data_IF_316178084209
#
_entry.id   IF_316178084209
#
_cell.length_a   1.000
_cell.length_b   1.000
_cell.length_c   1.000
_cell.angle_alpha   90.00
_cell.angle_beta   90.00
_cell.angle_gamma   90.00
#
_symmetry.space_group_name_H-M   'P 1'
#
loop_
_entity.id
_entity.type
_entity.pdbx_description
1 polymer ?
#
# COMPACT_ATOMS: atom_id res chain seq x y z
N UNK A 1 -12.95 7.77 -14.70
CA UNK A 1 -12.91 8.09 -13.75
C UNK A 1 -10.95 8.79 -13.01
N UNK A 2 -10.70 9.10 -12.50
CA UNK A 2 -9.59 9.40 -11.92
C UNK A 2 -9.44 9.25 -10.49
N UNK A 3 -7.84 7.86 -10.26
CA UNK A 3 -7.66 7.61 -9.35
C UNK A 3 -7.30 8.56 -8.15
N UNK A 4 -7.17 8.32 -6.74
CA UNK A 4 -7.26 9.20 -6.04
C UNK A 4 -6.36 8.48 -4.64
N UNK A 5 -5.68 9.71 -4.83
CA UNK A 5 -4.69 9.01 -3.54
C UNK A 5 -5.19 10.21 -2.53
N UNK A 6 -5.01 9.10 -1.26
CA UNK A 6 -5.33 9.44 0.00
C UNK A 6 -4.13 9.47 1.30
N UNK A 7 -3.74 10.31 1.83
CA UNK A 7 -2.79 9.65 2.96
C UNK A 7 -2.99 9.43 4.30
N UNK A 8 -2.44 8.39 4.88
CA UNK A 8 -2.77 8.22 6.34
C UNK A 8 -1.49 7.83 6.81
N UNK A 9 -1.57 8.20 8.50
CA UNK A 9 -0.62 8.49 9.14
C UNK A 9 -0.32 7.15 10.08
N UNK A 10 0.81 6.25 10.22
CA UNK A 10 1.07 5.05 10.68
C UNK A 10 2.32 5.87 11.94
N UNK A 11 1.83 6.27 12.64
CA UNK A 11 3.04 6.35 13.71
C UNK A 11 3.73 7.39 13.30
N UNK A 12 3.63 7.90 12.46
CA UNK A 12 4.43 9.45 11.82
C UNK A 12 4.92 8.80 10.28
N UNK A 13 4.26 7.77 9.88
CA UNK A 13 5.17 7.16 8.45
C UNK A 13 3.78 7.17 7.96
N UNK A 14 3.78 7.91 6.72
CA UNK A 14 2.94 8.27 5.56
C UNK A 14 2.39 6.93 4.93
N UNK A 15 1.21 6.53 4.76
CA UNK A 15 1.32 5.66 3.81
C UNK A 15 0.08 6.35 3.12
N UNK A 16 0.28 6.25 1.77
CA UNK A 16 -0.46 6.55 0.23
C UNK A 16 -1.55 5.56 0.33
N UNK A 17 -2.65 5.43 -0.18
CA UNK A 17 -3.46 4.91 -0.70
C UNK A 17 -4.29 5.09 -1.61
N UNK A 18 -4.47 4.40 -2.81
CA UNK A 18 -5.28 4.25 -3.92
C UNK A 18 -6.35 3.77 -4.02
N UNK A 19 -7.26 4.32 -4.45
CA UNK A 19 -9.01 3.56 -4.37
C UNK A 19 -8.96 3.61 -5.87
N UNK A 20 -9.05 2.16 -6.24
CA UNK A 20 -9.32 2.40 -7.63
C UNK A 20 -10.63 2.52 -8.27
N UNK A 21 -11.27 2.31 -9.68
CA UNK A 21 -12.64 2.73 -9.89
C UNK A 21 -13.29 1.85 -9.68
N UNK A 22 -13.36 0.66 -9.08
CA UNK A 22 -13.91 -0.15 -8.48
C UNK A 22 -14.07 -0.89 -6.86
N UNK A 23 -13.53 0.68 -6.55
CA UNK A 23 -13.48 0.74 -4.85
C UNK A 23 -12.34 -0.24 -3.92
N UNK A 24 -11.19 -0.45 -5.39
CA UNK A 24 -10.26 -1.46 -4.29
C UNK A 24 -9.28 -0.59 -4.04
N UNK A 25 -8.93 -1.04 -2.61
CA UNK A 25 -7.37 0.09 -2.15
C UNK A 25 -6.40 -1.17 -2.75
N UNK A 26 -5.32 0.13 -2.88
CA UNK A 26 -3.57 -0.05 -3.23
C UNK A 26 -3.05 0.48 -2.68
N UNK A 27 -1.91 -0.09 -1.99
CA UNK A 27 -1.16 0.80 -0.97
C UNK A 27 0.20 0.43 -1.71
N UNK A 28 0.77 2.11 -1.64
CA UNK A 28 2.25 2.31 -2.16
C UNK A 28 3.58 1.51 -1.54
N UNK A 29 3.41 0.86 -2.70
CA UNK A 29 4.79 -0.48 -1.90
C UNK A 29 5.50 0.02 -1.09
N UNK A 30 6.55 1.36 -1.65
CA UNK A 30 7.37 2.19 -0.69
C UNK A 30 6.83 2.48 0.53
N UNK A 31 6.00 3.02 0.74
CA UNK A 31 5.74 3.62 2.20
C UNK A 31 5.47 1.62 2.87
N UNK A 32 4.54 1.09 2.47
CA UNK A 32 4.25 -0.36 3.00
C UNK A 32 6.15 -0.99 3.38
N UNK A 33 6.49 -1.00 2.49
CA UNK A 33 7.97 -1.87 2.81
C UNK A 33 8.71 -0.88 3.96
N UNK A 34 8.75 0.44 3.91
CA UNK A 34 9.45 1.13 4.99
C UNK A 34 9.00 0.78 6.34
N UNK A 35 7.74 0.32 6.66
CA UNK A 35 7.27 -0.15 7.34
C UNK A 35 7.90 -1.11 8.20
N UNK A 36 7.50 -2.14 7.23
CA UNK A 36 7.65 -3.48 7.57
C UNK A 36 9.15 -3.83 7.41
N UNK A 37 9.97 -2.85 7.16
CA UNK A 37 11.49 -3.15 6.99
C UNK A 37 12.14 -4.28 5.84
N UNK A 38 11.58 -4.24 4.81
CA UNK A 38 11.95 -4.86 3.61
C UNK A 38 12.24 -4.14 2.31
N UNK A 39 12.59 -4.27 1.59
CA UNK A 39 13.15 -3.26 0.48
C UNK A 39 12.19 -3.99 -0.42
N UNK A 40 12.23 -3.21 -1.80
CA UNK A 40 10.94 -2.59 -2.36
C UNK A 40 11.19 -3.55 -3.48
N UNK A 41 12.26 -3.99 -3.91
CA UNK A 41 12.50 -5.06 -4.87
C UNK A 41 12.22 -6.55 -4.41
N UNK A 42 11.59 -6.74 -3.46
CA UNK A 42 11.27 -7.81 -2.92
C UNK A 42 9.77 -8.35 -3.07
N UNK A 43 9.02 -7.26 -3.62
CA UNK A 43 7.15 -7.04 -4.10
C UNK A 43 7.19 -8.40 -4.83
N UNK A 44 8.13 -8.17 -5.91
CA UNK A 44 8.06 -8.88 -6.94
C UNK A 44 8.33 -9.69 -6.60
N UNK A 45 9.17 -10.47 -5.82
CA UNK A 45 9.65 -11.51 -5.72
C UNK A 45 8.31 -12.26 -4.86
N UNK A 46 7.69 -11.78 -3.86
CA UNK A 46 6.73 -11.96 -3.12
C UNK A 46 4.97 -12.31 -3.59
N UNK A 47 5.02 -11.42 -4.06
CA UNK A 47 3.43 -11.15 -4.80
C UNK A 47 2.96 -11.98 -6.14
N UNK A 48 2.09 -12.48 -6.00
CA UNK A 48 1.42 -12.58 -7.90
C UNK A 48 1.43 -11.50 -8.48
N UNK A 49 1.15 -11.69 -9.99
CA UNK A 49 1.42 -10.05 -10.62
C UNK A 49 -0.45 -10.13 -10.19
N UNK A 50 -1.37 -9.93 -10.07
CA UNK A 50 -2.53 -9.64 -9.91
C UNK A 50 -2.78 -8.95 -8.41
N UNK A 51 -1.41 -8.97 -7.64
CA UNK A 51 -1.48 -8.57 -6.25
C UNK A 51 -0.39 -7.20 -6.59
N UNK A 52 0.37 -6.56 -7.41
CA UNK A 52 1.06 -5.43 -7.82
C UNK A 52 0.41 -5.07 -9.09
N UNK A 53 0.35 -3.16 -8.64
CA UNK A 53 0.18 -2.53 -10.35
C UNK A 53 1.14 -1.18 -10.19
N UNK A 54 1.14 -0.85 -10.84
CA UNK A 54 2.32 0.75 -11.18
C UNK A 54 0.90 1.85 -11.74
N UNK A 55 0.63 2.52 -10.74
CA UNK A 55 0.11 3.61 -11.34
C UNK A 55 0.47 5.02 -11.05
N UNK A 56 0.29 5.61 -12.36
CA UNK A 56 1.22 6.56 -12.13
C UNK A 56 0.28 8.11 -11.79
N UNK A 57 0.68 8.63 -11.24
CA UNK A 57 -0.46 10.31 -10.12
C UNK A 57 0.90 11.13 -10.42
N UNK A 58 -0.06 12.37 -10.07
CA UNK A 58 0.78 13.68 -10.08
C UNK A 58 1.26 13.66 -8.65
N UNK A 59 0.48 12.85 -7.81
CA UNK A 59 0.18 13.06 -6.78
C UNK A 59 1.26 12.59 -5.61
N UNK A 60 2.69 11.84 -6.60
CA UNK A 60 3.54 10.96 -5.98
C UNK A 60 4.18 11.29 -7.09
N UNK A 61 5.82 11.74 -6.18
CA UNK A 61 6.96 12.07 -7.06
C UNK A 61 7.54 10.87 -7.35
N UNK A 62 7.99 11.05 -8.96
CA UNK A 62 8.29 9.64 -9.38
C UNK A 62 9.74 10.46 -10.21
N UNK A 63 10.80 9.50 -9.59
CA UNK A 63 12.09 9.76 -10.00
C UNK A 63 12.41 8.46 -11.35
N UNK A 64 13.36 8.74 -12.45
CA UNK A 64 13.91 7.84 -13.67
C UNK A 64 12.35 7.61 -14.31
N UNK A 65 10.95 8.68 -14.12
CA UNK A 65 10.18 7.95 -15.10
C UNK A 65 9.61 6.73 -14.70
N UNK A 66 10.06 5.93 -13.76
CA UNK A 66 9.39 4.91 -13.66
C UNK A 66 8.28 5.40 -12.62
N UNK A 67 6.80 4.58 -12.78
CA UNK A 67 5.44 4.31 -12.21
C UNK A 67 6.08 3.67 -10.60
N UNK A 68 5.78 4.45 -9.73
CA UNK A 68 5.81 3.80 -8.38
C UNK A 68 4.85 2.38 -8.36
N UNK A 69 4.85 1.59 -7.65
CA UNK A 69 4.51 0.05 -7.03
C UNK A 69 3.17 0.08 -6.62
N UNK A 70 2.72 -0.18 -7.18
CA UNK A 70 1.16 -0.44 -5.79
C UNK A 70 1.01 -1.90 -5.34
N UNK A 71 0.32 -2.41 -4.23
CA UNK A 71 0.04 -3.39 -4.04
C UNK A 71 -1.42 -3.58 -3.48
N UNK A 72 -2.05 -4.55 -3.71
CA UNK A 72 -3.54 -5.19 -2.96
C UNK A 72 -3.51 -5.44 -1.73
N UNK A 73 -4.72 -5.03 -1.36
CA UNK A 73 -4.60 -5.54 -0.05
C UNK A 73 -4.36 -7.00 0.23
N UNK A 74 -4.64 -8.32 -0.93
CA UNK A 74 -3.70 -9.39 -0.28
C UNK A 74 -2.49 -9.36 -0.28
N UNK A 75 -1.99 -8.66 -1.45
CA UNK A 75 -0.39 -8.35 -1.28
C UNK A 75 -0.02 -7.78 -0.19
N UNK A 76 -0.44 -6.80 0.48
CA UNK A 76 -0.11 -5.84 1.70
C UNK A 76 -0.10 -6.81 2.80
N UNK A 77 -1.08 -8.16 3.03
CA UNK A 77 -1.29 -9.19 4.10
C UNK A 77 -0.01 -9.88 3.85
N UNK A 78 0.48 -10.32 2.36
CA UNK A 78 1.64 -11.36 2.29
C UNK A 78 2.57 -10.50 2.57
N UNK A 79 3.06 -9.30 2.57
CA UNK A 79 4.18 -8.85 3.21
C UNK A 79 4.04 -8.89 4.49
N UNK A 80 3.11 -8.18 5.26
CA UNK A 80 3.08 -8.55 6.72
C UNK A 80 3.48 -10.20 7.43
N UNK A 81 2.80 -10.89 6.57
CA UNK A 81 3.18 -11.98 7.13
C UNK A 81 4.70 -12.80 6.81
N UNK A 82 5.40 -11.91 5.78
CA UNK A 82 6.81 -12.06 5.67
C UNK A 82 7.40 -11.71 6.82
N UNK A 83 7.01 -10.19 7.31
CA UNK A 83 7.71 -9.19 8.29
C UNK A 83 8.19 -10.17 9.49
N UNK A 84 9.44 -9.78 9.88
CA UNK A 84 10.09 -9.98 11.33
C UNK A 84 10.15 -8.79 12.03
N UNK A 85 9.65 -7.56 11.93
CA UNK A 85 9.27 -6.58 12.92
C UNK A 85 8.23 -6.78 13.35
N UNK A 86 7.95 -6.19 14.96
CA UNK A 86 6.95 -6.20 15.68
C UNK A 86 5.87 -5.41 15.41
N UNK A 87 6.46 -4.32 14.60
CA UNK A 87 5.64 -3.27 14.07
C UNK A 87 4.30 -3.63 12.86
N UNK A 88 4.68 -5.26 11.91
CA UNK A 88 4.01 -5.83 11.48
C UNK A 88 2.38 -5.82 11.63
N UNK A 89 2.48 -6.17 12.57
CA UNK A 89 0.84 -7.20 13.65
C UNK A 89 0.36 -5.34 13.86
N UNK A 90 0.62 -4.85 14.16
CA UNK A 90 0.28 -3.36 14.79
C UNK A 90 0.03 -2.76 13.85
N UNK A 91 0.70 -2.85 11.96
CA UNK A 91 -0.01 -2.28 10.99
C UNK A 91 -0.30 -3.09 10.16
N UNK A 92 -0.98 -4.12 10.51
CA UNK A 92 -1.98 -4.92 9.78
C UNK A 92 -3.30 -4.18 10.73
N UNK A 93 -3.50 -4.57 12.07
CA UNK A 93 -4.34 -4.00 12.87
C UNK A 93 -5.12 -2.30 12.50
N UNK A 94 -4.35 -1.81 12.39
CA UNK A 94 -3.94 -0.26 11.67
C UNK A 94 -4.95 -0.62 10.69
N UNK A 95 -4.46 -1.27 9.46
CA UNK A 95 -4.81 -1.20 8.16
C UNK A 95 -6.58 -1.52 8.00
N UNK A 96 -6.65 -2.57 9.14
CA UNK A 96 -8.21 -3.21 8.85
C UNK A 96 -9.03 -2.65 9.74
N UNK A 97 -8.59 -1.62 10.96
CA UNK A 97 -8.88 -1.32 11.80
C UNK A 97 -9.89 0.29 11.45
N UNK A 98 -8.80 0.96 10.54
CA UNK A 98 -8.77 2.64 10.21
C UNK A 98 -9.29 2.38 8.89
N UNK A 99 -7.69 2.09 8.30
CA UNK A 99 -7.51 2.38 7.11
C UNK A 99 -9.07 1.78 5.62
N UNK A 100 -9.11 0.25 6.03
CA UNK A 100 -9.85 -0.11 5.74
C UNK A 100 -11.88 0.49 5.62
N UNK A 101 -11.96 0.69 6.76
CA UNK A 101 -12.98 1.50 7.05
C UNK A 101 -13.48 2.70 6.67
N UNK A 102 -12.53 3.23 6.44
CA UNK A 102 -12.44 4.73 6.59
C UNK A 102 -12.52 4.79 4.89
N UNK A 103 -12.23 3.93 4.23
CA UNK A 103 -12.10 4.04 2.48
C UNK A 103 -13.50 3.39 2.25
N UNK A 104 -14.12 2.24 2.66
CA UNK A 104 -15.52 1.58 2.66
C UNK A 104 -16.75 2.16 3.17
N UNK A 105 -16.54 3.23 4.10
CA UNK A 105 -17.21 3.90 4.49
C UNK A 105 -18.55 4.74 3.51
N UNK A 106 -18.21 5.08 2.26
CA UNK A 106 -18.98 5.56 1.76
C UNK A 106 -19.79 5.01 1.09
N UNK A 107 -20.33 3.86 1.47
CA UNK A 107 -21.46 2.74 0.91
C UNK A 107 -23.12 3.77 0.27
#
# INVERSE_FOLDING_TARGET
MSNQIQPFDFNGIQVRVLTDEHGNPWFLGADVCAILGTATNHIREYLDADEITNIRSTDIAQNGGKAPVFVSESGLYSLVLRSRKPEAREFKRWVTHEVLPSIRQTG
#
